data_IF_486828732885
#
_entry.id   IF_486828732885
#
_cell.length_a   1.000
_cell.length_b   1.000
_cell.length_c   1.000
_cell.angle_alpha   90.00
_cell.angle_beta   90.00
_cell.angle_gamma   90.00
#
_symmetry.space_group_name_H-M   'P 1'
#
loop_
_entity.id
_entity.type
_entity.pdbx_description
1 polymer ?
#
# COMPACT_ATOMS: atom_id res chain seq x y z
N UNK A 1 -16.66 -8.78 -15.67
CA UNK A 1 -15.06 -8.47 -15.05
C UNK A 1 -14.43 -9.46 -15.64
N UNK A 2 -12.94 -9.19 -15.91
CA UNK A 2 -12.02 -10.34 -16.39
C UNK A 2 -12.18 -11.28 -14.88
N UNK A 3 -12.24 -12.41 -15.41
CA UNK A 3 -11.72 -13.92 -14.35
C UNK A 3 -10.62 -14.10 -14.05
N UNK A 4 -9.65 -14.08 -12.97
CA UNK A 4 -8.38 -15.04 -13.48
C UNK A 4 -9.05 -16.45 -13.20
N UNK A 5 -9.10 -17.14 -14.07
CA UNK A 5 -9.43 -18.78 -14.66
C UNK A 5 -8.99 -19.84 -13.38
N UNK A 6 -7.49 -19.34 -13.81
CA UNK A 6 -6.35 -19.74 -12.31
C UNK A 6 -6.09 -18.93 -12.04
N UNK A 7 -6.28 -19.07 -10.36
CA UNK A 7 -5.89 -18.76 -9.16
C UNK A 7 -4.17 -19.36 -9.17
N UNK A 8 -2.94 -18.44 -9.32
CA UNK A 8 -1.67 -19.10 -9.26
C UNK A 8 -1.84 -18.94 -7.63
N UNK A 9 -0.80 -20.59 -7.59
CA UNK A 9 -0.48 -20.55 -6.09
C UNK A 9 0.70 -21.32 -6.07
N UNK A 10 1.59 -21.03 -4.96
CA UNK A 10 2.89 -21.84 -5.03
C UNK A 10 3.35 -21.99 -3.40
N UNK A 11 4.43 -22.94 -3.03
CA UNK A 11 4.29 -23.01 -1.87
C UNK A 11 5.18 -21.62 -0.58
N UNK A 12 5.30 -21.03 -1.64
CA UNK A 12 5.75 -19.28 -0.67
C UNK A 12 4.66 -17.94 -1.40
N UNK A 13 3.95 -17.92 -1.97
CA UNK A 13 2.92 -17.50 -2.19
C UNK A 13 1.48 -17.53 -3.36
N UNK A 14 0.56 -16.60 -2.54
CA UNK A 14 -0.59 -17.28 -3.16
C UNK A 14 -1.55 -15.96 -3.16
N UNK A 15 -1.84 -15.93 -5.05
CA UNK A 15 -3.24 -14.78 -5.22
C UNK A 15 -4.23 -15.41 -4.93
N UNK A 16 -5.28 -14.62 -5.16
CA UNK A 16 -6.61 -14.59 -4.36
C UNK A 16 -7.86 -13.52 -4.83
N UNK A 17 -9.15 -13.84 -5.32
CA UNK A 17 -9.51 -13.42 -5.89
C UNK A 17 -10.61 -12.68 -4.92
N UNK A 18 -10.86 -11.66 -4.85
CA UNK A 18 -11.99 -10.87 -4.29
C UNK A 18 -13.16 -10.05 -4.47
N UNK A 19 -13.96 -10.54 -3.63
CA UNK A 19 -15.43 -9.78 -4.04
C UNK A 19 -15.54 -8.37 -2.99
N UNK A 20 -15.37 -7.78 -4.68
CA UNK A 20 -15.11 -6.37 -3.97
C UNK A 20 -16.31 -5.49 -4.05
N UNK A 21 -17.82 -6.29 -4.19
CA UNK A 21 -18.64 -5.45 -3.62
C UNK A 21 -19.45 -5.66 -2.14
N UNK A 22 -18.57 -7.08 -1.59
CA UNK A 22 -19.44 -7.57 -0.32
C UNK A 22 -20.49 -6.86 0.22
N UNK A 23 -21.23 -7.66 -1.07
CA UNK A 23 -22.74 -7.81 -0.56
C UNK A 23 -23.34 -6.42 -0.65
N UNK A 24 -22.62 -5.26 -0.97
CA UNK A 24 -23.09 -4.30 -1.03
C UNK A 24 -23.37 -3.60 -2.77
N UNK A 25 -24.54 -3.03 -3.07
CA UNK A 25 -24.52 -2.54 -3.97
C UNK A 25 -24.30 -1.45 -4.73
N UNK A 26 -23.64 -1.11 -5.71
CA UNK A 26 -22.95 0.31 -6.33
C UNK A 26 -21.49 -0.26 -6.94
N UNK A 27 -20.93 0.83 -7.29
CA UNK A 27 -19.72 0.61 -7.68
C UNK A 27 -18.67 0.36 -6.94
N UNK A 28 -17.59 -0.44 -6.72
CA UNK A 28 -16.68 -0.69 -5.67
C UNK A 28 -15.92 0.35 -5.93
N UNK A 29 -15.20 1.11 -4.60
CA UNK A 29 -14.63 2.19 -4.60
C UNK A 29 -13.69 1.86 -3.61
N UNK A 30 -12.07 2.24 -3.70
CA UNK A 30 -10.96 2.43 -3.13
C UNK A 30 -11.07 2.47 -0.93
N UNK A 31 -11.79 3.58 -1.22
CA UNK A 31 -11.84 3.78 0.52
C UNK A 31 -11.96 3.13 1.46
N UNK A 32 -13.56 2.23 1.01
CA UNK A 32 -14.17 1.75 1.56
C UNK A 32 -13.31 0.23 1.27
N UNK A 33 -13.04 -0.19 0.46
CA UNK A 33 -12.41 -1.63 -0.09
C UNK A 33 -10.75 -1.79 0.86
N UNK A 34 -10.19 -0.27 0.59
CA UNK A 34 -9.22 -0.55 1.40
C UNK A 34 -8.96 -0.82 2.96
N UNK A 35 -10.22 -0.10 3.67
CA UNK A 35 -10.64 -0.41 4.82
C UNK A 35 -11.02 -1.90 5.31
N UNK A 36 -12.14 -2.33 4.52
CA UNK A 36 -12.17 -3.80 4.40
C UNK A 36 -10.96 -4.54 4.06
N UNK A 37 -10.30 -4.43 3.26
CA UNK A 37 -8.68 -5.40 2.96
C UNK A 37 -8.61 -5.29 4.61
N UNK A 38 -7.70 -4.12 4.64
CA UNK A 38 -7.05 -3.66 6.23
C UNK A 38 -7.73 -4.10 7.42
N UNK A 39 -8.81 -4.33 7.72
CA UNK A 39 -9.31 -3.86 9.23
C UNK A 39 -10.28 -5.75 8.79
N UNK A 40 -10.63 -6.33 7.94
CA UNK A 40 -11.29 -7.35 8.19
C UNK A 40 -12.54 -7.22 8.03
N UNK A 41 -13.19 -5.91 8.14
CA UNK A 41 -14.59 -5.15 8.67
C UNK A 41 -15.40 -5.40 6.78
N UNK A 42 -16.40 -4.97 6.85
CA UNK A 42 -17.51 -4.90 5.81
C UNK A 42 -17.12 -3.31 5.62
N UNK A 43 -16.65 -2.57 5.28
CA UNK A 43 -16.16 -1.44 5.60
C UNK A 43 -17.75 -0.60 4.84
N UNK A 44 -17.84 -0.86 3.61
CA UNK A 44 -19.38 -0.05 2.66
C UNK A 44 -20.49 -0.97 3.24
N UNK A 45 -20.66 -1.73 4.20
CA UNK A 45 -21.90 -2.23 4.57
C UNK A 45 -21.87 -1.09 5.43
N UNK A 46 -20.50 -0.71 6.29
CA UNK A 46 -20.54 0.09 7.88
C UNK A 46 -21.05 1.46 7.39
N UNK A 47 -20.44 2.13 6.16
CA UNK A 47 -20.49 3.33 5.97
C UNK A 47 -21.81 3.35 5.20
N UNK A 48 -22.59 2.02 4.93
CA UNK A 48 -23.61 2.40 3.84
C UNK A 48 -23.66 2.16 2.48
N UNK A 49 -22.97 2.34 2.18
CA UNK A 49 -22.25 2.44 0.49
C UNK A 49 -21.08 2.19 0.02
N UNK A 50 -20.37 2.00 -1.16
CA UNK A 50 -19.12 2.18 -1.67
C UNK A 50 -18.33 3.39 -1.73
N UNK A 51 -17.50 3.61 -0.92
CA UNK A 51 -17.19 5.35 -1.00
C UNK A 51 -15.12 5.24 -1.38
N UNK A 52 -14.64 6.01 -1.93
CA UNK A 52 -13.17 6.78 -2.16
C UNK A 52 -12.95 7.60 -3.11
N UNK A 53 -11.85 7.87 -3.28
CA UNK A 53 -10.68 6.74 -3.47
C UNK A 53 -10.33 7.03 -2.18
N UNK A 54 -10.29 7.67 -0.79
CA UNK A 54 -10.22 8.29 0.59
C UNK A 54 -10.91 7.36 1.43
N UNK A 55 -10.34 7.12 2.57
CA UNK A 55 -11.03 6.38 3.64
C UNK A 55 -11.89 7.80 4.10
N UNK A 56 -13.15 7.26 4.27
CA UNK A 56 -14.57 8.57 5.01
C UNK A 56 -13.87 8.40 6.14
N UNK A 57 -14.42 9.70 6.57
CA UNK A 57 -14.28 10.48 7.69
C UNK A 57 -14.71 9.32 9.27
N UNK A 58 -15.88 8.54 9.29
CA UNK A 58 -16.60 7.75 9.80
C UNK A 58 -15.95 6.87 10.04
N UNK A 59 -15.36 6.01 9.36
CA UNK A 59 -14.38 5.13 9.33
C UNK A 59 -13.02 4.98 9.34
N UNK A 60 -12.34 6.10 9.96
CA UNK A 60 -10.96 6.52 10.02
C UNK A 60 -10.47 5.81 11.53
N UNK A 61 -11.41 5.97 12.55
CA UNK A 61 -11.39 5.31 13.89
C UNK A 61 -11.23 3.84 13.83
N UNK A 62 -12.04 2.92 12.94
CA UNK A 62 -12.02 1.34 12.61
C UNK A 62 -10.44 1.26 12.15
N UNK A 63 -9.92 1.85 10.89
CA UNK A 63 -8.75 1.68 10.24
C UNK A 63 -7.67 2.00 11.22
N UNK A 64 -7.66 2.85 12.58
CA UNK A 64 -6.28 3.61 12.95
C UNK A 64 -6.43 2.07 14.18
N UNK A 65 -7.58 1.80 14.68
CA UNK A 65 -7.26 0.86 15.81
C UNK A 65 -7.56 -0.56 15.42
N UNK A 66 -8.30 -0.88 14.68
CA UNK A 66 -8.59 -2.34 13.82
C UNK A 66 -7.74 -3.04 12.54
N UNK A 67 -6.88 -2.23 12.04
CA UNK A 67 -6.28 -2.66 11.08
C UNK A 67 -5.06 -3.75 11.45
N UNK A 68 -4.99 -4.59 10.56
CA UNK A 68 -4.17 -5.44 10.74
C UNK A 68 -2.20 -5.47 11.32
N UNK A 69 -2.14 -4.44 11.07
CA UNK A 69 -0.70 -3.23 11.71
C UNK A 69 -0.82 -3.83 13.10
N UNK A 70 -2.00 -2.99 13.15
CA UNK A 70 -2.48 -2.86 14.95
C UNK A 70 -2.74 -4.18 15.55
N UNK A 71 -3.64 -4.88 15.12
CA UNK A 71 -3.80 -6.29 15.60
C UNK A 71 -2.90 -6.90 16.13
N UNK A 72 -1.90 -7.07 15.04
CA UNK A 72 -0.15 -7.43 15.26
C UNK A 72 0.63 -7.36 16.22
N UNK A 73 0.90 -5.89 16.38
CA UNK A 73 1.21 -5.09 17.20
C UNK A 73 0.54 -5.51 18.88
N UNK A 74 -0.66 -5.76 18.64
CA UNK A 74 -1.37 -5.77 20.28
C UNK A 74 -1.17 -7.53 21.15
N UNK A 75 -0.71 -8.21 19.70
CA UNK A 75 -0.57 -9.15 19.70
C UNK A 75 1.54 -9.74 20.31
N UNK A 76 2.05 -8.64 20.32
CA UNK A 76 3.49 -8.94 20.46
C UNK A 76 3.89 -9.04 19.05
N UNK A 77 3.85 -8.50 17.67
CA UNK A 77 4.60 -8.69 17.32
C UNK A 77 5.45 -7.55 16.66
N UNK A 78 5.96 -7.69 16.29
CA UNK A 78 6.68 -6.34 15.51
C UNK A 78 6.65 -5.66 14.37
N UNK A 79 6.14 -4.96 13.87
CA UNK A 79 5.66 -4.48 12.56
C UNK A 79 6.21 -3.08 12.34
N UNK A 80 6.36 -3.32 10.43
CA UNK A 80 7.22 -2.46 9.80
C UNK A 80 6.12 -2.01 8.88
N UNK A 81 5.81 -0.84 8.15
CA UNK A 81 5.37 -0.28 7.18
C UNK A 81 6.72 0.35 6.72
N UNK A 82 6.95 -0.15 5.46
CA UNK A 82 7.75 -0.18 4.37
C UNK A 82 7.71 0.80 3.49
N UNK A 83 6.67 1.25 3.37
CA UNK A 83 6.61 2.31 2.36
C UNK A 83 7.32 3.53 3.21
N UNK A 84 7.98 4.82 1.92
CA UNK A 84 8.46 6.22 2.62
C UNK A 84 7.32 7.16 2.19
N UNK A 85 6.85 7.68 3.08
CA UNK A 85 6.07 9.66 2.62
C UNK A 85 7.14 10.77 3.44
N UNK A 86 6.80 11.69 2.17
CA UNK A 86 7.81 13.25 2.84
C UNK A 86 7.78 12.97 4.14
N UNK A 87 9.09 13.55 5.45
CA UNK A 87 8.78 14.12 6.46
C UNK A 87 7.82 14.98 7.12
N UNK A 88 7.45 15.89 6.21
CA UNK A 88 6.35 17.19 6.19
C UNK A 88 4.78 16.48 6.28
N UNK A 89 4.47 15.25 5.64
CA UNK A 89 3.30 14.16 6.34
C UNK A 89 3.07 13.80 7.12
N UNK A 90 4.73 13.29 8.05
CA UNK A 90 4.54 12.72 9.28
C UNK A 90 3.53 13.45 10.21
N UNK A 91 3.65 14.75 10.56
CA UNK A 91 3.41 15.83 11.58
C UNK A 91 2.02 16.05 10.91
N UNK A 92 1.27 16.54 10.19
CA UNK A 92 0.08 16.74 9.60
C UNK A 92 -1.11 16.21 10.13
N UNK A 93 -1.51 16.78 10.88
CA UNK A 93 -2.76 15.85 11.32
C UNK A 93 -3.80 15.87 9.92
N UNK A 94 -3.74 14.11 9.98
CA UNK A 94 -3.88 13.43 8.23
C UNK A 94 -4.74 14.63 7.81
N UNK A 95 -4.13 14.25 6.65
CA UNK A 95 -5.04 15.10 5.79
C UNK A 95 -6.17 14.88 5.53
N UNK A 96 -7.03 15.69 4.97
CA UNK A 96 -8.78 15.77 4.53
C UNK A 96 -8.48 14.26 3.69
N UNK A 97 -7.76 13.72 3.03
CA UNK A 97 -8.00 13.12 1.77
C UNK A 97 -6.89 11.66 2.15
N UNK A 98 -6.70 11.27 3.57
CA UNK A 98 -5.62 10.21 3.58
C UNK A 98 -6.22 8.72 2.79
N UNK A 99 -5.17 8.33 2.10
CA UNK A 99 -5.48 6.64 1.89
C UNK A 99 -5.11 5.76 3.18
N UNK A 100 -5.88 4.63 2.67
CA UNK A 100 -5.78 3.79 3.53
C UNK A 100 -4.67 2.89 4.35
N UNK A 101 -3.55 2.42 3.49
CA UNK A 101 -2.14 2.14 3.53
C UNK A 101 -1.64 3.00 4.97
N UNK A 102 -1.01 4.22 4.54
CA UNK A 102 -0.87 5.02 5.27
C UNK A 102 -1.35 5.78 7.15
N UNK A 103 -2.78 5.41 6.79
CA UNK A 103 -3.51 5.64 8.29
C UNK A 103 -3.50 4.65 8.78
N UNK A 104 -3.50 3.62 8.40
CA UNK A 104 -3.39 1.95 9.14
C UNK A 104 -1.64 2.22 9.94
N UNK A 105 -0.69 2.63 8.89
CA UNK A 105 0.33 2.97 9.20
C UNK A 105 0.39 3.28 10.97
N UNK A 106 -0.19 4.70 10.32
CA UNK A 106 -0.08 5.75 11.25
C UNK A 106 -0.79 5.19 12.34
N UNK A 107 -2.24 4.83 12.65
CA UNK A 107 -2.84 4.00 13.59
C UNK A 107 -1.95 2.99 14.62
N UNK A 108 -1.09 2.08 13.84
CA UNK A 108 -0.48 1.13 14.20
C UNK A 108 1.16 2.03 14.88
N UNK A 109 1.17 3.50 14.49
CA UNK A 109 2.28 3.68 15.23
C UNK A 109 3.39 3.38 14.28
N UNK A 110 3.65 3.26 13.08
CA UNK A 110 4.83 2.42 12.52
C UNK A 110 4.95 3.17 11.15
N UNK A 111 4.33 4.52 11.04
CA UNK A 111 4.43 5.61 9.86
C UNK A 111 5.62 6.26 10.31
N UNK A 112 6.53 5.77 9.64
CA UNK A 112 8.18 6.68 10.25
C UNK A 112 9.28 6.68 9.26
N UNK A 113 8.77 6.18 8.18
CA UNK A 113 9.81 6.01 7.05
C UNK A 113 9.74 7.32 5.94
N UNK A 114 10.83 7.85 5.50
CA UNK A 114 11.00 9.44 4.70
C UNK A 114 12.27 9.67 4.06
N UNK A 115 12.38 10.79 3.48
CA UNK A 115 13.21 10.83 2.25
C UNK A 115 14.58 10.41 3.13
N UNK A 116 15.09 10.56 4.14
CA UNK A 116 16.18 9.98 4.74
C UNK A 116 16.43 8.82 4.76
N UNK A 117 15.15 7.62 5.03
CA UNK A 117 15.44 6.23 4.72
C UNK A 117 15.33 5.93 3.58
N UNK A 118 14.56 6.17 2.65
CA UNK A 118 14.72 6.46 0.97
C UNK A 118 16.15 6.88 0.26
N UNK A 119 16.91 7.56 0.93
CA UNK A 119 18.01 7.79 0.69
C UNK A 119 18.97 6.71 0.53
N UNK A 120 19.02 5.97 1.79
CA UNK A 120 19.96 5.08 2.46
C UNK A 120 19.47 3.37 1.90
N UNK A 121 18.25 3.81 1.39
CA UNK A 121 17.66 2.27 1.19
C UNK A 121 16.60 0.89 2.21
N UNK A 122 16.19 2.29 3.41
CA UNK A 122 15.74 1.56 4.58
C UNK A 122 14.40 1.50 4.55
N UNK A 123 14.15 2.27 3.30
CA UNK A 123 12.58 2.40 2.74
C UNK A 123 12.37 2.12 1.51
N UNK A 124 10.80 2.65 1.03
CA UNK A 124 10.56 2.00 -0.50
C UNK A 124 9.35 2.94 -0.97
N UNK A 125 9.75 2.87 -2.62
CA UNK A 125 8.68 4.64 -2.84
C UNK A 125 7.35 3.56 -3.39
N UNK A 126 6.00 4.40 -2.91
CA UNK A 126 5.03 3.60 -3.42
C UNK A 126 4.79 4.06 -5.00
N UNK A 127 5.76 4.19 -5.63
CA UNK A 127 5.92 3.85 -7.51
C UNK A 127 7.01 2.73 -7.39
N UNK A 128 7.53 1.73 -6.48
CA UNK A 128 8.51 1.11 -6.34
C UNK A 128 10.14 1.80 -6.75
N UNK A 129 9.74 2.69 -7.47
CA UNK A 129 11.10 3.62 -7.76
C UNK A 129 11.03 5.20 -7.27
N UNK A 130 12.14 5.55 -7.27
CA UNK A 130 12.24 6.87 -6.48
C UNK A 130 11.92 8.15 -7.58
N UNK A 131 12.08 8.32 -8.96
CA UNK A 131 11.84 8.92 -9.60
C UNK A 131 10.96 10.13 -9.40
N UNK A 132 9.60 10.07 -8.69
CA UNK A 132 8.58 11.00 -8.34
C UNK A 132 9.07 12.00 -7.63
N UNK A 133 10.20 10.89 -6.78
CA UNK A 133 10.75 11.45 -5.38
C UNK A 133 11.64 13.03 -6.10
N UNK A 134 12.69 12.06 -6.64
CA UNK A 134 13.94 12.96 -7.85
C UNK A 134 12.70 14.39 -8.39
N UNK A 135 12.41 14.18 -9.03
CA UNK A 135 11.72 15.07 -10.01
C UNK A 135 10.61 15.78 -10.19
N UNK A 136 9.45 15.36 -8.90
CA UNK A 136 7.96 16.21 -8.44
C UNK A 136 8.31 16.75 -6.95
N UNK A 137 8.69 16.10 -6.45
CA UNK A 137 8.85 16.32 -4.70
C UNK A 137 10.27 17.52 -4.84
N UNK A 138 11.53 16.99 -5.46
CA UNK A 138 12.24 18.19 -5.23
C UNK A 138 13.12 17.59 -4.27
N UNK A 139 13.43 15.78 -4.43
CA UNK A 139 14.84 15.77 -3.24
C UNK A 139 15.30 14.50 -3.96
N UNK A 140 16.12 15.78 -5.00
CA UNK A 140 17.03 15.33 -6.36
C UNK A 140 18.44 14.43 -5.60
N UNK A 141 18.82 14.45 -4.39
CA UNK A 141 20.05 13.93 -3.67
C UNK A 141 19.19 12.58 -3.59
N UNK A 142 17.93 11.83 -3.73
CA UNK A 142 17.74 10.72 -3.04
C UNK A 142 18.22 9.57 -4.30
N UNK A 143 18.80 8.87 -4.09
CA UNK A 143 19.23 8.14 -4.98
C UNK A 143 18.22 7.45 -6.21
N UNK A 144 18.25 6.91 -7.75
CA UNK A 144 17.02 6.57 -8.20
C UNK A 144 17.53 4.99 -7.88
N UNK A 145 16.67 4.31 -7.68
CA UNK A 145 16.37 2.65 -7.49
C UNK A 145 15.78 1.84 -8.72
N UNK A 146 16.30 0.92 -9.48
CA UNK A 146 15.52 0.11 -10.26
C UNK A 146 14.26 -0.85 -9.71
N UNK A 147 13.85 -1.09 -9.90
CA UNK A 147 12.29 -2.46 -9.97
C UNK A 147 13.34 -3.44 -8.19
N UNK A 148 14.40 -3.95 -8.99
CA UNK A 148 15.29 -4.90 -8.82
C UNK A 148 15.88 -4.72 -7.39
N UNK A 149 16.37 -2.98 -7.17
CA UNK A 149 17.26 -2.73 -6.07
C UNK A 149 16.07 -2.60 -5.41
N UNK A 150 14.89 -1.66 -5.24
CA UNK A 150 14.03 -1.49 -4.71
C UNK A 150 13.48 -2.67 -3.91
N UNK A 151 13.39 -4.14 -4.24
CA UNK A 151 12.74 -5.31 -4.17
C UNK A 151 13.66 -5.25 -3.12
N UNK A 152 15.36 -5.74 -3.25
CA UNK A 152 16.38 -5.90 -2.55
C UNK A 152 16.54 -5.08 -0.92
N UNK A 153 15.96 -3.72 -1.02
CA UNK A 153 15.44 -2.85 -0.20
C UNK A 153 14.37 -3.59 0.82
N UNK A 154 13.04 -3.59 -0.03
CA UNK A 154 12.41 -4.25 0.58
C UNK A 154 12.49 -5.93 1.53
N UNK A 155 13.28 -7.29 1.08
CA UNK A 155 13.79 -7.82 1.66
C UNK A 155 14.69 -7.61 2.95
N UNK A 156 15.60 -6.37 2.93
CA UNK A 156 16.57 -6.21 4.24
C UNK A 156 15.44 -5.59 5.18
N UNK A 157 13.80 -5.14 4.97
CA UNK A 157 13.21 -4.65 5.78
C UNK A 157 12.16 -5.70 6.33
N UNK A 158 12.09 -6.62 5.63
CA UNK A 158 11.51 -7.87 6.19
C UNK A 158 12.17 -8.05 7.03
N UNK A 159 13.45 -8.35 7.06
CA UNK A 159 14.27 -9.27 8.37
C UNK A 159 14.17 -8.56 9.59
N UNK A 160 13.72 -7.49 9.64
CA UNK A 160 13.43 -6.47 10.95
C UNK A 160 12.24 -6.42 11.39
N UNK A 161 11.48 -7.41 10.95
CA UNK A 161 10.01 -7.38 12.08
C UNK A 161 8.71 -8.72 11.47
N UNK A 162 8.12 -9.00 12.60
CA UNK A 162 7.15 -10.02 12.08
C UNK A 162 6.47 -9.98 10.77
N UNK A 163 5.97 -8.58 10.53
CA UNK A 163 5.31 -8.34 9.48
C UNK A 163 5.53 -7.13 9.56
N UNK A 164 5.90 -7.14 7.80
CA UNK A 164 6.32 -5.66 6.97
C UNK A 164 4.98 -5.68 6.07
N UNK A 165 4.14 -4.90 6.01
CA UNK A 165 3.34 -3.95 4.89
C UNK A 165 3.86 -2.67 3.89
N UNK A 166 3.84 -3.24 2.63
CA UNK A 166 4.00 -2.30 1.72
C UNK A 166 3.07 -2.47 0.85
N UNK A 167 2.82 -1.07 0.07
CA UNK A 167 1.54 -0.76 -0.68
C UNK A 167 2.04 -0.19 -1.81
N UNK A 168 1.60 -0.37 -3.20
CA UNK A 168 1.97 0.12 -4.56
C UNK A 168 0.64 0.30 -5.19
N UNK A 169 0.49 1.71 -5.77
CA UNK A 169 -0.09 2.03 -6.98
C UNK A 169 -0.52 2.60 -8.22
N UNK A 170 1.05 2.17 -8.94
CA UNK A 170 1.18 2.19 -10.58
C UNK A 170 -0.03 1.42 -11.20
N UNK A 171 -0.20 0.02 -11.04
CA UNK A 171 -0.64 -0.70 -11.24
C UNK A 171 -2.32 -0.44 -11.31
N UNK A 172 -2.93 0.13 -10.17
CA UNK A 172 -4.34 0.82 -10.07
C UNK A 172 -4.13 1.98 -10.87
N UNK A 173 -3.47 2.52 -11.09
CA UNK A 173 -3.29 4.06 -12.28
C UNK A 173 -3.68 3.67 -13.50
N UNK A 174 -1.85 2.42 -14.08
CA UNK A 174 -2.37 2.09 -15.31
C UNK A 174 -3.79 1.40 -15.97
N UNK A 175 -4.57 0.81 -14.55
CA UNK A 175 -5.75 0.18 -14.75
C UNK A 175 -6.69 1.49 -15.38
N UNK A 176 -6.77 2.26 -14.55
CA UNK A 176 -7.67 3.66 -14.83
C UNK A 176 -7.35 4.26 -16.50
N UNK A 177 -5.55 4.29 -16.72
CA UNK A 177 -5.59 4.70 -18.24
C UNK A 177 -5.94 3.52 -19.40
N UNK A 178 -6.72 2.28 -19.25
CA UNK A 178 -7.12 1.89 -19.92
C UNK A 178 -5.84 1.38 -21.12
N UNK A 179 -5.01 1.58 -21.16
CA UNK A 179 -3.68 1.26 -22.46
C UNK A 179 -3.28 0.61 -21.48
N UNK A 180 -3.20 -0.72 -22.60
CA UNK A 180 -2.00 -2.21 -22.54
C UNK A 180 -1.15 -2.00 -22.06
N UNK A 181 0.10 -1.01 -22.99
CA UNK A 181 1.42 -0.56 -22.98
C UNK A 181 1.74 -0.28 -21.58
N UNK A 182 0.92 0.89 -20.79
CA UNK A 182 1.05 1.33 -19.37
C UNK A 182 0.76 0.09 -18.66
N UNK A 183 -0.36 -0.82 -18.68
CA UNK A 183 -0.14 -1.68 -18.16
C UNK A 183 0.71 -2.80 -17.95
N UNK A 184 1.04 -3.18 -18.97
CA UNK A 184 2.47 -4.16 -19.12
C UNK A 184 3.38 -3.84 -18.40
N UNK A 185 3.91 -2.22 -18.73
CA UNK A 185 5.09 -1.81 -18.37
C UNK A 185 4.84 -1.49 -16.68
N UNK A 186 3.71 -1.77 -16.12
CA UNK A 186 3.60 -1.25 -14.56
C UNK A 186 3.23 -2.87 -14.28
N UNK A 187 3.05 -3.86 -14.75
CA UNK A 187 3.17 -5.45 -14.23
C UNK A 187 4.40 -5.95 -14.26
N UNK A 188 5.17 -5.83 -15.72
CA UNK A 188 6.84 -5.73 -15.53
C UNK A 188 7.63 -5.31 -14.31
N UNK A 189 7.46 -3.77 -14.08
CA UNK A 189 8.07 -3.30 -12.74
C UNK A 189 7.90 -3.94 -11.42
N UNK A 190 6.47 -4.54 -11.72
CA UNK A 190 6.34 -5.53 -10.46
C UNK A 190 6.83 -6.72 -10.36
N UNK A 191 7.29 -7.04 -11.48
CA UNK A 191 8.05 -8.66 -11.51
C UNK A 191 9.41 -8.41 -11.51
N UNK A 192 10.09 -7.26 -11.48
CA UNK A 192 11.34 -6.87 -11.85
C UNK A 192 11.41 -6.69 -10.52
N UNK A 193 10.44 -5.72 -9.86
CA UNK A 193 10.60 -5.62 -8.11
C UNK A 193 11.01 -7.05 -7.31
N UNK A 194 9.38 -7.84 -7.65
CA UNK A 194 9.81 -9.10 -6.70
C UNK A 194 10.55 -9.65 -6.85
N UNK A 195 11.32 -9.95 -8.25
CA UNK A 195 12.76 -10.85 -8.47
C UNK A 195 13.61 -10.58 -7.25
N UNK A 196 13.51 -9.21 -6.88
CA UNK A 196 14.77 -8.56 -5.48
C UNK A 196 14.17 -8.99 -4.50
N UNK A 197 13.50 -9.96 -4.01
CA UNK A 197 12.65 -10.29 -2.89
C UNK A 197 13.57 -11.80 -2.74
#
# INVERSE_FOLDING_TARGET
MPVLDDIPAGPEALCLSLDPLMGVGGLPQSGTGQTALLTGENAPRIYGRHFGPWVPVPLRPLMMERNVLTRAKARGHSCVFANAYPSQYQHLAWSKRPAGPPLAAHGAGVFTRDEDHLAVGTAVSSEIVNTAWRTRLGFDHIPEATPFEAGRNLAGITETADLTFFAHYSTDTAGHERKMGVATAALEKVDAFLAGL
#
